data_IF_292015185833
#
_entry.id   IF_292015185833
#
_cell.length_a   1.000
_cell.length_b   1.000
_cell.length_c   1.000
_cell.angle_alpha   90.00
_cell.angle_beta   90.00
_cell.angle_gamma   90.00
#
_symmetry.space_group_name_H-M   'P 1'
#
loop_
_entity.id
_entity.type
_entity.pdbx_description
1 polymer ?
#
# COMPACT_ATOMS: atom_id res chain seq x y z
N UNK A 1 59.45 -12.22 62.99
CA UNK A 1 58.28 -13.56 63.74
C UNK A 1 58.34 -12.94 65.13
N UNK A 2 57.09 -13.38 65.52
CA UNK A 2 56.45 -14.06 65.01
C UNK A 2 54.54 -12.88 64.55
N UNK A 3 53.84 -13.62 63.65
CA UNK A 3 52.57 -14.44 63.96
C UNK A 3 51.47 -13.42 63.77
N UNK A 4 50.56 -13.25 62.71
CA UNK A 4 49.34 -14.07 61.95
C UNK A 4 48.44 -13.48 62.85
N UNK A 5 46.70 -13.62 62.57
CA UNK A 5 46.13 -13.93 60.92
C UNK A 5 44.72 -12.59 60.75
N UNK A 6 44.38 -12.37 59.55
CA UNK A 6 43.21 -12.37 59.13
C UNK A 6 41.89 -11.37 59.58
N UNK A 7 40.98 -10.65 59.50
CA UNK A 7 40.12 -10.83 57.99
C UNK A 7 39.62 -9.62 57.50
N UNK A 8 39.39 -9.03 56.49
CA UNK A 8 38.30 -9.25 55.18
C UNK A 8 38.35 -8.90 54.23
N UNK A 9 38.58 -9.21 53.17
CA UNK A 9 37.97 -9.04 51.70
C UNK A 9 36.49 -9.23 51.58
N UNK A 10 35.90 -8.24 51.05
CA UNK A 10 34.59 -8.57 50.55
C UNK A 10 33.81 -7.27 49.96
N UNK A 11 34.35 -7.08 48.45
CA UNK A 11 33.22 -6.51 47.40
C UNK A 11 32.44 -5.15 47.39
N UNK A 12 32.65 -4.35 47.12
CA UNK A 12 31.81 -3.63 46.32
C UNK A 12 31.40 -4.03 45.02
N UNK A 13 30.41 -4.79 45.18
CA UNK A 13 30.05 -5.79 43.78
C UNK A 13 28.79 -4.27 43.13
N UNK A 14 29.70 -3.58 42.24
CA UNK A 14 29.13 -2.90 41.25
C UNK A 14 27.59 -3.59 40.79
N UNK A 15 26.24 -2.71 41.30
CA UNK A 15 25.11 -2.76 40.64
C UNK A 15 24.81 -1.70 39.58
N UNK A 16 25.79 -2.17 38.40
CA UNK A 16 25.53 -1.56 37.68
C UNK A 16 25.53 -2.71 36.09
N UNK A 17 24.51 -3.63 35.91
CA UNK A 17 24.71 -4.54 35.11
C UNK A 17 23.23 -4.21 34.48
N UNK A 18 22.31 -3.71 35.09
CA UNK A 18 20.41 -3.93 34.45
C UNK A 18 19.73 -2.84 33.38
N UNK A 19 20.90 -2.05 33.41
CA UNK A 19 20.90 -0.43 32.26
C UNK A 19 20.54 -0.98 30.23
N UNK A 20 21.63 -1.82 29.91
CA UNK A 20 21.68 -2.13 28.87
C UNK A 20 21.35 -2.76 27.96
N UNK A 21 20.53 -4.01 28.82
CA UNK A 21 19.23 -5.13 27.83
C UNK A 21 17.71 -4.01 27.38
N UNK A 22 17.44 -2.77 27.81
CA UNK A 22 16.32 -2.29 27.19
C UNK A 22 16.98 -1.56 26.16
N UNK A 23 18.27 -1.60 25.66
CA UNK A 23 18.43 -0.43 24.49
C UNK A 23 18.21 -1.41 23.17
N UNK A 24 18.55 -2.66 23.27
CA UNK A 24 18.72 -3.82 21.91
C UNK A 24 17.06 -4.20 21.49
N UNK A 25 16.30 -4.03 22.33
CA UNK A 25 15.01 -4.35 21.81
C UNK A 25 14.23 -3.07 21.81
N UNK A 26 14.60 -1.84 22.11
CA UNK A 26 14.06 -0.54 21.41
C UNK A 26 14.50 -0.01 19.77
N UNK A 27 15.84 -0.12 19.63
CA UNK A 27 16.30 -0.17 18.39
C UNK A 27 15.83 -0.32 17.36
N UNK A 28 15.27 -2.09 17.44
CA UNK A 28 14.87 -2.80 16.23
C UNK A 28 13.01 -2.40 16.24
N UNK A 29 12.99 -2.03 17.07
CA UNK A 29 11.00 -1.34 16.89
C UNK A 29 11.46 -0.05 16.21
N UNK A 30 12.45 0.49 16.36
CA UNK A 30 12.33 2.29 15.97
C UNK A 30 12.65 2.02 14.19
N UNK A 31 13.37 1.25 14.15
CA UNK A 31 13.66 1.12 12.82
C UNK A 31 12.74 0.27 12.29
N UNK A 32 11.86 -0.10 12.30
CA UNK A 32 10.69 -0.72 11.68
C UNK A 32 9.59 0.13 11.47
N UNK A 33 9.55 1.46 12.64
CA UNK A 33 8.65 2.62 12.36
C UNK A 33 9.62 3.67 11.49
N UNK A 34 10.65 3.38 11.37
CA UNK A 34 11.18 4.66 10.30
C UNK A 34 11.12 3.92 9.06
N UNK A 35 10.75 3.42 8.61
CA UNK A 35 10.59 2.81 6.63
C UNK A 35 9.65 3.90 6.36
N UNK A 36 10.08 4.73 5.29
CA UNK A 36 10.10 5.10 4.53
C UNK A 36 9.88 5.07 2.89
N UNK A 37 9.87 5.63 1.86
CA UNK A 37 10.05 5.31 0.63
C UNK A 37 11.40 5.36 0.15
N UNK A 38 12.48 5.56 0.53
CA UNK A 38 13.09 5.85 0.22
C UNK A 38 13.81 4.53 -0.83
N UNK A 39 14.40 4.57 -2.10
CA UNK A 39 14.78 3.30 -2.71
C UNK A 39 13.56 2.61 -3.14
N UNK A 40 12.25 3.29 -3.18
CA UNK A 40 11.22 2.85 -4.17
C UNK A 40 11.12 3.02 -5.38
N UNK A 41 11.78 4.33 -6.01
CA UNK A 41 11.91 4.45 -7.46
C UNK A 41 11.61 3.70 -8.48
N UNK A 42 12.48 2.70 -8.35
CA UNK A 42 12.79 1.52 -9.62
C UNK A 42 11.13 0.49 -9.60
N UNK A 43 10.58 0.54 -8.29
CA UNK A 43 9.49 -0.02 -8.01
C UNK A 43 8.38 1.01 -8.57
N UNK A 44 8.25 1.92 -8.11
CA UNK A 44 7.41 2.99 -8.54
C UNK A 44 7.34 2.95 -10.18
N UNK A 45 8.27 2.87 -10.71
CA UNK A 45 8.73 2.86 -12.15
C UNK A 45 8.12 1.23 -12.95
N UNK A 46 8.15 0.09 -12.43
CA UNK A 46 7.62 -1.16 -12.49
C UNK A 46 6.03 -0.77 -12.26
N UNK A 47 5.82 -0.42 -10.84
CA UNK A 47 3.98 -0.19 -10.89
C UNK A 47 3.08 0.56 -11.60
N UNK A 48 3.86 1.76 -12.50
CA UNK A 48 3.33 2.51 -13.57
C UNK A 48 2.91 1.85 -14.77
N UNK A 49 3.90 0.82 -14.80
CA UNK A 49 4.32 0.32 -16.59
C UNK A 49 3.58 -1.31 -16.41
N UNK A 50 2.47 -1.28 -15.28
CA UNK A 50 1.28 -2.42 -15.20
C UNK A 50 0.08 -2.20 -16.31
N UNK A 51 0.19 -3.33 -17.09
CA UNK A 51 -0.75 -4.09 -18.02
C UNK A 51 -1.90 -3.61 -17.98
N UNK A 52 -2.40 -3.78 -16.51
CA UNK A 52 -3.91 -3.65 -16.38
C UNK A 52 -4.00 -2.40 -15.87
N UNK A 53 -3.46 -1.47 -15.46
CA UNK A 53 -3.67 -0.01 -15.43
C UNK A 53 -4.38 0.46 -17.25
N UNK A 54 -3.75 -0.17 -18.31
CA UNK A 54 -4.54 0.36 -19.51
C UNK A 54 -5.72 -0.39 -19.91
N UNK A 55 -6.12 -1.93 -19.34
CA UNK A 55 -6.80 -2.95 -19.62
C UNK A 55 -8.10 -2.25 -18.79
N UNK A 56 -9.32 -2.00 -20.14
CA UNK A 56 -10.24 -1.30 -19.72
C UNK A 56 -11.88 -1.84 -20.64
N UNK A 57 -13.06 -1.11 -20.08
CA UNK A 57 -13.59 -1.36 -21.51
C UNK A 57 -14.05 -0.91 -22.76
N UNK A 58 -14.27 -1.73 -23.85
CA UNK A 58 -14.46 -0.66 -25.13
C UNK A 58 -15.15 0.60 -25.07
N UNK A 59 -14.87 1.92 -25.26
CA UNK A 59 -15.47 2.84 -25.26
C UNK A 59 -14.94 3.90 -24.17
N UNK A 60 -14.28 3.05 -23.22
CA UNK A 60 -13.37 3.91 -22.05
C UNK A 60 -12.25 4.53 -22.28
N UNK A 61 -12.24 5.77 -22.20
CA UNK A 61 -11.02 6.56 -22.38
C UNK A 61 -10.26 7.15 -21.53
N UNK A 62 -9.30 7.39 -21.19
CA UNK A 62 -8.06 8.33 -20.40
C UNK A 62 -8.77 9.49 -19.90
N UNK A 63 -9.17 10.06 -18.30
CA UNK A 63 -9.70 11.03 -17.88
C UNK A 63 -9.16 12.13 -18.34
N UNK A 64 -9.67 13.18 -18.27
CA UNK A 64 -8.78 14.82 -18.72
C UNK A 64 -8.12 14.96 -17.46
N UNK A 65 -7.48 15.77 -17.70
CA UNK A 65 -6.75 16.23 -16.07
C UNK A 65 -6.01 14.56 -15.75
N UNK A 66 -6.29 13.70 -16.23
CA UNK A 66 -5.41 12.15 -15.52
C UNK A 66 -4.78 11.37 -16.14
N UNK A 67 -3.82 12.20 -17.40
CA UNK A 67 -3.73 11.89 -18.54
C UNK A 67 -2.50 10.77 -18.29
N UNK A 68 -1.68 11.08 -16.90
CA UNK A 68 -0.48 10.49 -16.80
C UNK A 68 -1.08 9.42 -15.73
N UNK A 69 -0.31 8.29 -15.29
CA UNK A 69 -0.22 7.68 -14.19
C UNK A 69 0.29 7.97 -13.16
N UNK A 70 -1.24 8.38 -12.08
CA UNK A 70 -0.38 8.78 -10.70
C UNK A 70 0.07 7.61 -9.97
N UNK A 71 1.31 7.67 -10.10
CA UNK A 71 2.07 6.67 -9.14
C UNK A 71 3.32 7.59 -8.34
N UNK A 72 3.66 6.53 -7.33
CA UNK A 72 4.15 7.30 -6.01
C UNK A 72 4.48 6.20 -4.73
N UNK A 73 4.78 6.56 -4.09
CA UNK A 73 5.25 6.12 -2.53
C UNK A 73 4.17 6.31 -1.34
N UNK A 74 3.79 6.04 -0.76
CA UNK A 74 3.47 6.35 1.02
C UNK A 74 3.87 5.49 2.25
N UNK A 75 4.15 5.96 3.39
CA UNK A 75 4.42 5.35 4.27
C UNK A 75 4.05 5.65 5.58
N UNK A 76 2.82 5.32 5.81
CA UNK A 76 2.38 5.06 7.01
C UNK A 76 2.86 4.08 8.74
N UNK A 77 2.50 4.78 9.48
CA UNK A 77 3.04 4.00 10.77
C UNK A 77 4.07 2.76 10.46
N UNK A 78 5.36 2.60 9.51
CA UNK A 78 6.04 1.67 9.29
C UNK A 78 5.66 0.76 8.12
N UNK A 79 3.98 0.84 7.42
CA UNK A 79 3.83 0.49 6.47
C UNK A 79 4.05 1.54 5.02
N UNK A 80 5.14 0.55 4.04
CA UNK A 80 5.49 1.30 3.02
C UNK A 80 4.81 0.60 1.72
N UNK A 81 3.66 1.77 0.95
CA UNK A 81 2.97 1.29 0.02
C UNK A 81 3.56 1.90 -1.73
N UNK A 82 3.80 1.22 -2.42
CA UNK A 82 4.13 1.85 -3.79
C UNK A 82 2.44 1.49 -4.32
N UNK A 83 1.83 2.61 -4.93
CA UNK A 83 0.89 2.77 -5.25
C UNK A 83 1.09 3.72 -7.36
N UNK A 84 0.12 2.52 -8.09
CA UNK A 84 -0.16 3.20 -9.33
C UNK A 84 -1.56 3.13 -9.49
N UNK A 85 -2.10 4.54 -9.94
CA UNK A 85 -3.66 4.67 -10.18
C UNK A 85 -3.86 5.16 -11.93
N UNK A 86 -4.68 4.61 -12.36
CA UNK A 86 -5.45 5.26 -13.92
C UNK A 86 -6.58 5.41 -13.76
N UNK A 87 -7.35 6.73 -14.11
CA UNK A 87 -8.24 6.92 -13.91
C UNK A 87 -9.34 7.17 -15.63
N UNK A 88 -10.43 6.73 -15.73
CA UNK A 88 -11.23 6.57 -17.00
C UNK A 88 -12.39 7.10 -16.51
N UNK A 89 -13.02 7.70 -18.10
CA UNK A 89 -13.86 8.12 -18.17
C UNK A 89 -15.03 7.51 -19.27
N UNK A 90 -15.80 6.78 -18.31
CA UNK A 90 -16.73 5.81 -19.23
C UNK A 90 -17.81 6.23 -19.66
N UNK A 91 -18.70 6.05 -21.15
CA UNK A 91 -20.16 6.56 -21.08
C UNK A 91 -21.24 5.49 -20.65
N UNK A 92 -20.70 4.24 -20.09
CA UNK A 92 -21.68 3.27 -19.99
C UNK A 92 -21.49 2.92 -18.18
N UNK A 93 -22.43 2.10 -18.12
CA UNK A 93 -22.47 1.90 -16.84
C UNK A 93 -21.79 1.15 -16.05
N UNK A 94 -21.66 1.13 -14.76
CA UNK A 94 -20.84 0.58 -13.21
C UNK A 94 -20.89 -0.88 -14.09
N UNK A 95 -22.36 -1.71 -14.04
CA UNK A 95 -22.73 -3.61 -14.22
C UNK A 95 -21.64 -4.00 -15.53
N UNK A 96 -21.01 -2.80 -16.35
CA UNK A 96 -20.19 -3.79 -17.40
C UNK A 96 -18.97 -2.90 -17.12
N UNK A 97 -18.49 -2.08 -16.56
CA UNK A 97 -16.91 -2.03 -15.79
C UNK A 97 -17.08 -3.55 -14.93
N UNK A 98 -17.94 -3.36 -13.86
CA UNK A 98 -17.98 -4.98 -13.05
C UNK A 98 -17.90 -6.36 -13.98
N UNK A 99 -18.44 -6.49 -14.77
CA UNK A 99 -18.33 -7.44 -15.81
C UNK A 99 -17.02 -7.78 -16.57
N UNK A 100 -16.54 -6.47 -17.14
CA UNK A 100 -14.87 -6.52 -17.49
C UNK A 100 -14.07 -7.07 -16.80
N UNK A 101 -14.17 -6.14 -15.70
CA UNK A 101 -12.94 -6.50 -14.64
C UNK A 101 -13.41 -7.71 -14.21
N UNK A 102 -14.72 -8.23 -13.32
CA UNK A 102 -14.06 -9.78 -13.21
C UNK A 102 -13.78 -10.87 -13.83
N UNK A 103 -14.21 -10.62 -15.26
CA UNK A 103 -13.16 -11.11 -16.15
C UNK A 103 -12.09 -10.91 -16.56
N UNK A 104 -11.64 -9.56 -16.65
CA UNK A 104 -10.24 -9.50 -17.87
C UNK A 104 -9.43 -9.82 -16.40
N UNK A 105 -9.55 -9.47 -15.34
CA UNK A 105 -8.19 -9.48 -14.47
C UNK A 105 -7.83 -10.70 -13.94
N UNK A 106 -8.82 -11.64 -13.80
CA UNK A 106 -9.20 -13.13 -13.44
C UNK A 106 -7.69 -13.48 -14.81
N UNK A 107 -8.03 -13.39 -15.79
CA UNK A 107 -7.26 -13.59 -16.69
C UNK A 107 -5.77 -13.32 -17.03
N UNK A 108 -5.64 -12.22 -16.19
CA UNK A 108 -4.39 -11.90 -15.94
C UNK A 108 -3.87 -12.09 -15.08
N UNK A 109 -4.68 -13.27 -13.78
CA UNK A 109 -3.75 -13.94 -13.20
C UNK A 109 -4.30 -13.33 -11.77
N UNK A 110 -5.12 -12.45 -11.29
CA UNK A 110 -5.56 -11.54 -10.19
C UNK A 110 -6.38 -12.91 -9.79
N UNK A 111 -6.74 -12.38 -8.41
CA UNK A 111 -7.37 -13.62 -7.67
C UNK A 111 -8.44 -12.66 -6.87
N UNK A 112 -9.85 -12.77 -6.79
CA UNK A 112 -10.57 -12.25 -6.22
C UNK A 112 -10.29 -12.11 -4.71
N UNK A 113 -10.41 -11.46 -4.55
CA UNK A 113 -10.28 -11.22 -2.65
C UNK A 113 -11.53 -11.69 -1.76
N UNK A 114 -11.59 -12.84 -1.36
CA UNK A 114 -12.87 -13.56 -0.64
C UNK A 114 -13.95 -12.71 0.00
N UNK A 115 -12.76 -11.94 1.13
CA UNK A 115 -13.40 -11.06 2.17
C UNK A 115 -13.99 -9.67 1.13
N UNK A 116 -13.81 -9.18 0.16
CA UNK A 116 -14.09 -7.91 -0.44
C UNK A 116 -15.70 -7.75 0.20
N UNK A 117 -16.22 -6.94 0.38
CA UNK A 117 -17.58 -6.32 0.81
C UNK A 117 -18.34 -6.82 -1.15
N UNK A 118 -19.37 -6.96 -1.12
CA UNK A 118 -20.39 -7.06 -1.99
C UNK A 118 -20.70 -6.08 -2.79
N UNK A 119 -20.25 -6.05 -4.14
CA UNK A 119 -20.23 -4.57 -5.02
C UNK A 119 -18.70 -4.10 -4.84
N UNK A 120 -18.31 -4.36 -4.24
CA UNK A 120 -16.40 -4.11 -4.40
C UNK A 120 -15.53 -4.68 -4.95
N UNK A 121 -14.91 -4.02 -6.41
CA UNK A 121 -14.12 -4.60 -6.98
C UNK A 121 -12.92 -4.81 -6.51
N UNK A 122 -12.27 -6.17 -6.04
CA UNK A 122 -11.02 -5.85 -5.06
C UNK A 122 -10.62 -7.34 -5.06
N UNK A 123 -9.04 -7.75 -5.98
CA UNK A 123 -8.13 -8.65 -6.07
C UNK A 123 -6.75 -8.54 -5.97
N UNK A 124 -6.32 -9.30 -5.79
CA UNK A 124 -4.93 -9.67 -5.21
C UNK A 124 -4.20 -10.58 -6.29
N UNK A 125 -2.77 -10.15 -6.02
CA UNK A 125 -1.85 -10.56 -6.91
C UNK A 125 -0.33 -10.97 -6.21
N UNK A 126 0.21 -11.86 -5.65
CA UNK A 126 1.42 -11.81 -5.32
C UNK A 126 1.18 -10.64 -3.86
N UNK A 127 2.45 -9.47 -4.07
CA UNK A 127 2.55 -8.39 -2.72
C UNK A 127 1.59 -7.40 -3.35
N UNK A 128 0.46 -7.68 -4.00
CA UNK A 128 -0.20 -6.39 -4.78
C UNK A 128 -1.81 -6.69 -4.69
N UNK A 129 -2.44 -5.40 -4.63
CA UNK A 129 -3.80 -5.54 -4.25
C UNK A 129 -4.36 -4.61 -5.85
N UNK A 130 -5.31 -4.57 -6.23
CA UNK A 130 -6.28 -4.47 -7.08
C UNK A 130 -7.42 -3.88 -7.13
N UNK A 131 -7.76 -2.70 -6.71
CA UNK A 131 -9.18 -2.02 -6.67
C UNK A 131 -9.68 -1.24 -7.81
N UNK A 132 -11.05 -1.80 -8.29
CA UNK A 132 -11.80 -1.33 -9.06
C UNK A 132 -13.17 0.11 -8.40
N UNK A 133 -12.55 1.57 -8.48
CA UNK A 133 -13.28 2.40 -7.87
C UNK A 133 -14.09 3.13 -8.48
N UNK A 134 -15.25 3.07 -8.30
CA UNK A 134 -16.40 4.10 -8.82
C UNK A 134 -15.75 5.52 -8.62
N UNK A 135 -15.63 6.43 -9.79
CA UNK A 135 -15.97 7.92 -8.67
C UNK A 135 -17.42 8.70 -8.66
N UNK A 136 -17.41 9.33 -7.60
CA UNK A 136 -19.00 9.97 -6.97
C UNK A 136 -18.13 11.04 -6.92
N UNK A 137 -18.76 12.02 -6.98
CA UNK A 137 -18.87 13.73 -7.36
C UNK A 137 -18.64 14.05 -5.35
N UNK A 138 -19.00 13.83 -4.88
CA UNK A 138 -18.59 13.56 -3.14
C UNK A 138 -16.65 13.29 -3.32
N UNK A 139 -17.05 12.09 -3.83
CA UNK A 139 -15.36 11.31 -3.46
C UNK A 139 -14.16 12.12 -4.28
N UNK A 140 -14.87 12.57 -5.82
CA UNK A 140 -14.06 13.90 -6.13
C UNK A 140 -13.45 15.29 -5.33
N UNK A 141 -14.63 15.50 -4.73
CA UNK A 141 -14.13 16.92 -3.95
C UNK A 141 -13.51 16.57 -2.67
N UNK A 142 -13.64 14.97 -1.92
CA UNK A 142 -13.07 14.90 -0.84
C UNK A 142 -11.00 15.17 -1.68
N UNK A 143 -10.95 14.61 -2.53
CA UNK A 143 -9.71 14.50 -3.30
C UNK A 143 -9.50 15.71 -3.82
N UNK A 144 -10.34 15.94 -3.63
CA UNK A 144 -9.60 17.79 -4.31
C UNK A 144 -9.57 18.12 -5.72
N UNK A 145 -10.25 17.17 -6.54
CA UNK A 145 -10.13 17.40 -7.96
C UNK A 145 -11.41 18.27 -8.31
N UNK A 146 -12.39 18.51 -7.22
CA UNK A 146 -13.41 19.54 -7.85
C UNK A 146 -14.31 18.99 -8.56
N UNK A 147 -15.46 19.80 -9.20
CA UNK A 147 -16.25 19.15 -9.76
C UNK A 147 -15.71 18.53 -11.52
N UNK A 148 -16.19 17.38 -11.73
CA UNK A 148 -15.90 16.23 -12.61
C UNK A 148 -17.03 15.73 -13.69
N UNK A 149 -17.75 16.85 -14.22
CA UNK A 149 -19.74 15.98 -14.48
C UNK A 149 -18.92 14.52 -15.83
N UNK A 150 -17.86 14.98 -16.46
CA UNK A 150 -17.41 13.94 -17.22
C UNK A 150 -17.15 12.41 -16.85
N UNK A 151 -16.89 12.68 -15.09
CA UNK A 151 -16.84 11.30 -14.46
C UNK A 151 -17.57 10.96 -13.97
N UNK A 152 -18.90 12.02 -13.60
CA UNK A 152 -19.87 11.51 -12.78
C UNK A 152 -21.15 11.30 -13.44
N UNK A 153 -21.29 11.78 -14.95
CA UNK A 153 -22.60 11.38 -15.96
C UNK A 153 -22.64 10.07 -16.18
N UNK A 154 -21.76 9.51 -16.67
CA UNK A 154 -21.42 7.74 -16.65
C UNK A 154 -20.94 7.56 -15.53
N UNK A 155 -19.82 6.29 -15.75
CA UNK A 155 -19.17 5.40 -14.81
C UNK A 155 -17.99 5.80 -14.69
N UNK A 156 -17.27 6.94 -14.02
CA UNK A 156 -16.13 7.31 -13.84
C UNK A 156 -15.66 6.24 -13.20
N UNK A 157 -14.30 5.53 -13.25
CA UNK A 157 -13.46 5.00 -11.99
C UNK A 157 -12.07 5.48 -12.44
N UNK A 158 -11.61 4.40 -10.78
CA UNK A 158 -10.01 4.81 -11.08
C UNK A 158 -9.64 2.63 -11.00
N UNK A 159 -8.96 2.82 -11.18
CA UNK A 159 -8.00 1.02 -11.55
C UNK A 159 -6.64 1.46 -10.94
N UNK A 160 -6.72 1.06 -9.31
CA UNK A 160 -5.65 1.56 -8.48
C UNK A 160 -4.92 0.10 -8.03
N UNK A 161 -3.39 0.03 -8.30
CA UNK A 161 -2.86 -1.07 -7.49
C UNK A 161 -1.56 -0.60 -6.59
N UNK A 162 -2.09 -1.50 -5.52
CA UNK A 162 -1.38 -1.50 -4.45
C UNK A 162 0.19 -2.45 -4.03
N UNK A 163 1.15 -1.94 -3.99
CA UNK A 163 2.20 -3.02 -3.67
C UNK A 163 2.78 -2.85 -2.07
N UNK A 164 2.68 -3.59 -1.57
CA UNK A 164 3.11 -3.89 -0.30
C UNK A 164 4.37 -4.12 -0.27
N UNK A 165 5.15 -3.53 0.54
CA UNK A 165 6.65 -3.28 0.28
C UNK A 165 7.33 -3.69 1.50
N UNK A 166 8.36 -4.83 1.81
CA UNK A 166 8.26 -5.32 2.94
C UNK A 166 7.40 -5.59 4.21
N UNK A 167 5.86 -5.75 4.12
CA UNK A 167 5.18 -6.02 4.75
C UNK A 167 5.00 -7.63 5.24
N UNK A 168 5.10 -8.15 6.12
CA UNK A 168 5.24 -9.28 6.74
C UNK A 168 4.06 -10.38 6.32
N UNK A 169 2.72 -9.24 5.83
CA UNK A 169 1.37 -9.92 5.52
C UNK A 169 1.20 -10.04 3.96
N UNK A 170 0.46 -10.45 3.81
CA UNK A 170 -0.30 -10.81 2.15
C UNK A 170 -0.90 -9.61 1.90
N UNK A 171 -1.07 -9.13 0.10
CA UNK A 171 -1.89 -8.05 0.01
C UNK A 171 -2.95 -8.82 0.07
N UNK A 172 -3.98 -8.26 0.71
CA UNK A 172 -5.44 -8.10 1.43
C UNK A 172 -6.07 -6.49 0.71
N UNK A 173 -7.55 -6.68 1.00
CA UNK A 173 -8.52 -6.17 0.42
C UNK A 173 -9.60 -5.73 1.83
#
# INVERSE_FOLDING_TARGET
MPLRTNSATRSISVLLSTALAAATLTGCVLLELARDCEGTDDRVEEMAALDILDSRPDGATIARGFEEVDAGCWADSGDVVVYADRTYAFPGTRAEVIAYYQTAVVRDGWIPDPEALPGKLCFTKESMALWITFLTAERLKEDGHGSRPDLTTGAGYSVSVDSYVNSGTEASC
#
